data_IF_880394870225
#
_entry.id   IF_880394870225
#
_cell.length_a   1.000
_cell.length_b   1.000
_cell.length_c   1.000
_cell.angle_alpha   90.00
_cell.angle_beta   90.00
_cell.angle_gamma   90.00
#
_symmetry.space_group_name_H-M   'P 1'
#
loop_
_entity.id
_entity.type
_entity.pdbx_description
1 polymer ?
#
# COMPACT_ATOMS: atom_id res chain seq x y z
N UNK A 1 2.82 -10.15 -14.28
CA UNK A 1 1.74 -9.07 -14.33
C UNK A 1 2.27 -7.87 -14.33
N UNK A 2 3.61 -7.30 -13.56
CA UNK A 2 4.83 -5.95 -13.20
C UNK A 2 4.91 -5.74 -15.07
N UNK A 3 5.06 -6.95 -15.18
CA UNK A 3 5.90 -6.61 -16.81
C UNK A 3 4.66 -6.33 -17.58
N UNK A 4 3.94 -6.10 -17.75
CA UNK A 4 2.33 -5.75 -18.14
C UNK A 4 2.20 -4.01 -18.08
N UNK A 5 2.33 -3.63 -16.93
CA UNK A 5 2.61 -2.49 -16.76
C UNK A 5 3.57 -1.60 -16.79
N UNK A 6 4.82 -2.17 -16.93
CA UNK A 6 5.90 -1.64 -18.07
C UNK A 6 5.83 -1.21 -19.21
N UNK A 7 5.19 -2.48 -19.78
CA UNK A 7 5.35 -2.37 -21.37
C UNK A 7 4.39 -1.55 -21.31
N UNK A 8 3.38 -1.40 -21.40
CA UNK A 8 1.99 -0.47 -21.95
C UNK A 8 2.22 1.25 -21.15
N UNK A 9 2.52 1.14 -20.34
CA UNK A 9 2.53 2.88 -19.69
C UNK A 9 4.70 3.22 -19.87
N UNK A 10 5.32 2.57 -20.35
CA UNK A 10 6.66 2.79 -21.39
C UNK A 10 7.64 3.41 -19.92
N UNK A 11 7.74 2.49 -18.61
CA UNK A 11 8.25 2.89 -17.74
C UNK A 11 9.94 2.55 -17.28
N UNK A 12 10.80 3.33 -16.96
CA UNK A 12 12.27 2.91 -16.78
C UNK A 12 12.37 2.17 -15.54
N UNK A 13 12.52 1.12 -15.64
CA UNK A 13 12.54 -0.12 -14.82
C UNK A 13 13.89 -0.92 -14.52
N UNK A 14 14.44 -1.07 -12.98
CA UNK A 14 15.66 -1.81 -12.90
C UNK A 14 15.15 -3.33 -12.73
N UNK A 15 15.11 -4.38 -13.32
CA UNK A 15 14.80 -5.58 -12.97
C UNK A 15 15.57 -6.47 -12.31
N UNK A 16 15.14 -7.33 -10.80
CA UNK A 16 16.32 -7.73 -9.90
C UNK A 16 15.70 -9.37 -10.54
N UNK A 17 16.62 -9.87 -10.61
CA UNK A 17 15.81 -11.50 -10.32
C UNK A 17 16.79 -12.60 -10.13
N UNK A 18 16.75 -13.77 -9.31
CA UNK A 18 17.31 -14.63 -8.94
C UNK A 18 17.42 -15.63 -9.96
N UNK A 19 18.66 -15.99 -10.47
CA UNK A 19 19.31 -17.26 -11.19
C UNK A 19 19.48 -18.32 -10.28
N UNK A 20 18.21 -19.23 -10.02
CA UNK A 20 18.44 -20.66 -9.01
C UNK A 20 19.52 -21.03 -9.37
N UNK A 21 20.02 -21.82 -10.67
CA UNK A 21 20.94 -22.71 -11.16
C UNK A 21 22.78 -22.08 -10.68
N UNK A 22 22.60 -20.90 -10.58
CA UNK A 22 24.39 -20.24 -9.64
C UNK A 22 23.78 -19.37 -8.45
N UNK A 23 22.67 -19.39 -7.91
CA UNK A 23 22.46 -18.68 -6.57
C UNK A 23 23.09 -17.28 -7.01
N UNK A 24 22.79 -16.54 -7.83
CA UNK A 24 23.36 -15.30 -8.68
C UNK A 24 21.78 -13.99 -8.34
N UNK A 25 21.75 -12.74 -7.88
CA UNK A 25 20.79 -11.99 -8.70
C UNK A 25 21.09 -11.14 -9.49
N UNK A 26 21.05 -11.31 -10.61
CA UNK A 26 21.01 -10.33 -11.72
C UNK A 26 20.19 -9.20 -11.81
N UNK A 27 21.22 -8.33 -12.20
CA UNK A 27 20.52 -6.53 -12.36
C UNK A 27 20.12 -6.44 -13.33
N UNK A 28 18.60 -6.04 -14.33
CA UNK A 28 18.94 -5.68 -15.89
C UNK A 28 18.33 -4.36 -15.56
N UNK A 29 18.17 -3.81 -16.71
CA UNK A 29 17.43 -2.36 -16.59
C UNK A 29 17.10 -2.90 -17.87
N UNK A 30 15.69 -1.74 -17.98
CA UNK A 30 14.72 -2.24 -19.03
C UNK A 30 13.53 -0.70 -19.45
N UNK A 31 13.23 -0.30 -20.59
CA UNK A 31 12.40 0.32 -20.74
C UNK A 31 11.19 -0.07 -21.78
N UNK A 32 10.16 0.48 -21.10
CA UNK A 32 9.05 0.06 -22.03
C UNK A 32 8.98 -1.47 -22.14
N UNK A 33 8.65 -1.69 -23.47
CA UNK A 33 8.20 -2.94 -24.23
C UNK A 33 10.39 -3.86 -24.87
N UNK A 34 10.98 -2.92 -24.54
CA UNK A 34 12.23 -3.39 -25.06
C UNK A 34 12.88 -4.63 -24.12
N UNK A 35 13.77 -5.32 -24.97
CA UNK A 35 14.78 -6.85 -24.26
C UNK A 35 14.98 -6.04 -22.88
N UNK A 36 14.93 -6.57 -21.98
CA UNK A 36 16.12 -6.58 -20.79
C UNK A 36 17.76 -6.85 -21.36
N UNK A 37 18.30 -5.54 -20.55
CA UNK A 37 19.68 -5.62 -20.88
C UNK A 37 20.31 -5.77 -19.21
N UNK A 38 21.37 -7.05 -19.05
CA UNK A 38 22.11 -6.96 -17.97
C UNK A 38 22.99 -5.98 -17.38
N UNK A 39 22.91 -5.44 -16.65
CA UNK A 39 24.13 -4.15 -16.11
C UNK A 39 24.88 -4.77 -15.32
N UNK A 40 24.39 -5.45 -14.27
CA UNK A 40 25.27 -6.71 -13.22
C UNK A 40 24.91 -7.71 -12.75
N UNK A 41 25.86 -8.38 -12.22
CA UNK A 41 25.36 -9.90 -11.45
C UNK A 41 26.26 -9.99 -9.90
N UNK A 42 25.72 -10.81 -9.05
CA UNK A 42 26.27 -10.98 -7.72
C UNK A 42 25.91 -11.91 -7.24
N UNK A 43 26.92 -12.94 -6.52
CA UNK A 43 26.48 -13.91 -5.74
C UNK A 43 24.94 -13.60 -4.57
N UNK A 44 24.41 -14.27 -4.15
CA UNK A 44 23.59 -13.76 -3.12
C UNK A 44 23.69 -13.54 -1.56
N UNK A 45 24.71 -14.52 -1.38
CA UNK A 45 25.76 -14.05 -0.40
C UNK A 45 26.28 -13.33 0.06
N UNK A 46 26.49 -12.02 -1.27
CA UNK A 46 27.31 -10.70 -0.97
C UNK A 46 26.42 -9.89 -1.15
N UNK A 47 25.08 -10.07 -1.33
CA UNK A 47 23.83 -9.24 -0.65
C UNK A 47 23.63 -9.46 0.65
N UNK A 48 24.04 -10.31 1.53
CA UNK A 48 23.69 -10.90 2.58
C UNK A 48 22.34 -11.70 2.56
N UNK A 49 22.21 -12.41 1.59
CA UNK A 49 20.99 -13.00 2.17
C UNK A 49 21.23 -14.87 1.96
N UNK A 50 20.54 -15.65 2.46
CA UNK A 50 20.64 -17.12 2.73
C UNK A 50 20.76 -17.89 0.87
N UNK A 51 21.51 -18.59 0.73
CA UNK A 51 21.48 -19.20 -0.53
C UNK A 51 19.94 -20.11 -0.75
N UNK A 52 19.01 -20.58 0.07
CA UNK A 52 18.05 -21.12 0.24
C UNK A 52 16.93 -19.85 -0.03
N UNK A 53 15.97 -20.05 0.02
CA UNK A 53 14.28 -18.85 -0.12
C UNK A 53 13.77 -19.42 1.44
N UNK A 54 14.34 -20.25 2.33
CA UNK A 54 14.20 -20.31 4.00
C UNK A 54 15.56 -19.97 4.69
N UNK A 55 15.26 -19.26 5.40
CA UNK A 55 16.62 -18.58 6.17
C UNK A 55 16.67 -17.27 6.99
N UNK A 56 17.19 -16.92 8.03
CA UNK A 56 16.97 -15.88 8.85
C UNK A 56 18.42 -14.68 7.73
N UNK A 57 17.61 -13.90 7.47
CA UNK A 57 17.65 -12.38 6.95
C UNK A 57 18.12 -11.37 8.07
N UNK A 58 19.29 -11.24 8.52
CA UNK A 58 19.72 -9.54 9.05
C UNK A 58 19.74 -8.81 8.29
N UNK A 59 18.95 -7.94 8.48
CA UNK A 59 18.89 -6.79 7.86
C UNK A 59 20.12 -5.71 7.88
N UNK A 60 21.01 -5.85 8.99
CA UNK A 60 22.12 -5.06 9.79
C UNK A 60 22.91 -5.49 8.48
N UNK A 61 23.00 -7.12 7.78
CA UNK A 61 24.28 -7.40 6.86
C UNK A 61 23.66 -7.14 5.73
N UNK A 62 22.50 -6.85 5.33
CA UNK A 62 22.30 -6.72 3.73
C UNK A 62 22.93 -5.46 3.56
N UNK A 63 23.83 -5.71 2.34
CA UNK A 63 24.25 -5.01 1.02
C UNK A 63 24.26 -4.93 0.19
N UNK A 64 25.30 -4.50 -1.21
CA UNK A 64 25.10 -4.10 -2.13
C UNK A 64 26.47 -3.80 -2.76
N UNK A 65 27.46 -5.06 -3.33
CA UNK A 65 29.10 -4.56 -3.89
C UNK A 65 28.69 -3.22 -4.59
N UNK A 66 29.65 -2.60 -3.89
CA UNK A 66 30.34 -1.22 -4.63
C UNK A 66 30.44 -0.93 -6.21
N UNK A 67 30.86 -2.35 -6.79
CA UNK A 67 31.30 -2.50 -8.32
C UNK A 67 29.53 -2.63 -8.90
N UNK A 68 29.07 -3.59 -8.43
CA UNK A 68 27.51 -3.80 -8.77
C UNK A 68 26.49 -2.58 -8.80
N UNK A 69 26.77 -1.85 -7.92
CA UNK A 69 26.41 -0.64 -7.79
C UNK A 69 26.69 0.87 -8.56
N UNK A 70 27.98 0.67 -9.26
CA UNK A 70 28.76 1.73 -10.27
C UNK A 70 28.12 1.19 -11.79
N UNK A 71 28.28 -0.27 -11.74
CA UNK A 71 27.64 -0.80 -12.92
C UNK A 71 26.22 -0.41 -13.28
N UNK A 72 25.28 -0.63 -12.37
CA UNK A 72 23.83 -0.22 -12.20
C UNK A 72 23.42 1.05 -12.56
N UNK A 73 24.85 1.88 -11.70
CA UNK A 73 24.18 3.21 -12.03
C UNK A 73 24.47 3.83 -13.37
N UNK A 74 25.53 2.99 -13.83
CA UNK A 74 26.30 3.82 -15.49
C UNK A 74 24.73 3.56 -16.30
N UNK A 75 24.46 2.19 -15.89
CA UNK A 75 23.30 1.55 -16.77
C UNK A 75 21.81 2.32 -16.83
N UNK A 76 21.47 2.53 -15.26
CA UNK A 76 20.39 3.18 -15.24
C UNK A 76 20.16 4.99 -15.58
N UNK A 77 21.22 5.43 -15.78
CA UNK A 77 21.43 6.76 -16.60
C UNK A 77 20.80 6.43 -17.91
N UNK A 78 20.87 5.86 -18.81
CA UNK A 78 20.04 5.53 -19.93
C UNK A 78 19.23 5.14 -20.68
N UNK A 79 18.50 4.35 -19.29
CA UNK A 79 16.79 4.57 -19.30
C UNK A 79 15.79 5.67 -19.61
N UNK A 80 16.35 6.54 -19.00
CA UNK A 80 15.57 8.15 -19.15
C UNK A 80 14.86 8.32 -18.17
N UNK A 81 13.34 8.83 -18.24
CA UNK A 81 12.83 9.86 -17.22
C UNK A 81 11.81 8.61 -17.40
N UNK A 82 10.84 8.37 -16.50
CA UNK A 82 9.50 8.00 -16.11
C UNK A 82 8.33 9.10 -16.72
N UNK A 83 7.74 8.53 -18.31
CA UNK A 83 6.75 9.24 -18.73
C UNK A 83 5.28 9.66 -17.45
N UNK A 84 5.37 9.07 -16.66
CA UNK A 84 4.25 9.76 -15.76
C UNK A 84 5.13 10.11 -14.21
N UNK A 85 4.67 11.15 -13.67
CA UNK A 85 5.47 11.46 -12.00
C UNK A 85 5.11 10.30 -11.37
N UNK A 86 6.61 10.35 -10.20
CA UNK A 86 7.32 11.36 -10.40
C UNK A 86 8.56 11.18 -11.84
N UNK A 87 8.64 12.01 -12.61
CA UNK A 87 9.34 11.54 -13.68
C UNK A 87 10.45 11.27 -13.37
N UNK A 88 11.31 11.33 -12.44
CA UNK A 88 12.73 11.11 -12.02
C UNK A 88 12.51 9.47 -11.28
N UNK A 89 11.47 9.06 -11.12
CA UNK A 89 11.59 7.60 -10.29
C UNK A 89 11.67 6.40 -11.43
N UNK A 90 12.50 5.55 -10.25
CA UNK A 90 13.02 4.52 -11.30
C UNK A 90 12.23 3.10 -10.63
N UNK A 91 11.76 2.18 -11.68
CA UNK A 91 10.49 1.45 -10.93
C UNK A 91 11.59 -0.05 -10.78
N UNK A 92 11.24 -0.66 -9.94
CA UNK A 92 11.98 -1.98 -9.71
C UNK A 92 10.67 -3.05 -10.10
N UNK A 93 11.22 -4.11 -10.49
CA UNK A 93 10.33 -5.18 -10.75
C UNK A 93 11.11 -6.72 -10.03
N UNK A 94 10.36 -7.52 -9.71
CA UNK A 94 10.86 -8.41 -8.86
C UNK A 94 10.01 -9.96 -9.56
N UNK A 95 10.64 -10.12 -10.83
CA UNK A 95 10.04 -11.75 -12.05
C UNK A 95 10.26 -12.92 -10.98
N UNK A 96 9.75 -13.60 -11.05
CA UNK A 96 9.34 -15.04 -10.52
C UNK A 96 10.44 -15.75 -11.15
N UNK A 97 11.61 -17.30 -10.61
CA UNK A 97 11.53 -17.03 -9.26
C UNK A 97 12.09 -15.54 -8.61
N UNK A 98 11.76 -15.00 -7.58
CA UNK A 98 12.46 -13.70 -6.63
C UNK A 98 13.31 -14.07 -5.64
N UNK A 99 12.88 -15.55 -5.40
CA UNK A 99 13.87 -15.93 -3.90
C UNK A 99 13.55 -14.65 -2.72
N UNK A 100 14.67 -14.46 -1.73
CA UNK A 100 14.35 -13.40 -0.96
C UNK A 100 14.50 -11.95 -1.26
N UNK A 101 14.91 -12.00 -2.86
CA UNK A 101 15.38 -10.45 -3.38
C UNK A 101 14.21 -9.40 -3.05
N UNK A 102 12.89 -9.82 -2.85
CA UNK A 102 12.08 -8.60 -2.65
C UNK A 102 11.99 -7.77 -1.19
N UNK A 103 12.98 -8.52 -0.50
CA UNK A 103 12.77 -8.18 1.17
C UNK A 103 13.72 -7.57 1.35
N UNK A 104 14.96 -7.18 0.16
CA UNK A 104 16.19 -6.10 0.89
C UNK A 104 15.98 -4.72 0.74
N UNK A 105 16.28 -3.95 1.09
CA UNK A 105 15.57 -2.66 1.31
C UNK A 105 16.34 -2.05 0.25
N UNK A 106 15.89 -2.02 -0.87
CA UNK A 106 16.77 -1.43 -2.41
C UNK A 106 16.78 0.01 -2.31
N UNK A 107 15.67 0.54 -1.73
CA UNK A 107 15.47 1.99 -2.00
C UNK A 107 16.42 2.69 -0.85
N UNK A 108 17.16 1.89 0.58
CA UNK A 108 18.16 2.25 1.19
C UNK A 108 19.47 1.77 0.25
N UNK A 109 19.39 0.45 -0.07
CA UNK A 109 20.61 0.33 -0.77
C UNK A 109 21.46 1.09 -2.11
N UNK A 110 20.15 0.99 -3.00
CA UNK A 110 20.56 1.75 -4.30
C UNK A 110 20.60 3.10 -4.03
N UNK A 111 20.34 4.30 -2.89
CA UNK A 111 20.47 5.31 -2.77
C UNK A 111 20.87 5.91 -3.99
N UNK A 112 22.45 5.21 -3.98
CA UNK A 112 23.27 6.22 -5.06
C UNK A 112 22.72 6.31 -6.11
N UNK A 113 22.00 6.07 -6.39
CA UNK A 113 21.45 5.85 -7.65
C UNK A 113 20.67 7.15 -8.22
N UNK A 114 20.64 8.34 -7.33
CA UNK A 114 19.51 9.49 -7.48
C UNK A 114 18.68 9.65 -7.48
N UNK A 115 17.52 8.39 -7.46
CA UNK A 115 16.53 8.69 -7.82
C UNK A 115 15.74 8.22 -6.85
N UNK A 116 13.98 8.69 -6.75
CA UNK A 116 13.09 7.32 -6.05
C UNK A 116 12.95 6.26 -7.17
N UNK A 117 12.58 5.26 -5.56
CA UNK A 117 12.61 4.03 -6.17
C UNK A 117 11.23 3.71 -5.98
N UNK A 118 10.50 2.96 -6.76
CA UNK A 118 9.19 2.43 -5.79
C UNK A 118 9.26 0.72 -6.51
N UNK A 119 8.42 0.40 -6.18
CA UNK A 119 8.16 -1.21 -6.88
C UNK A 119 6.95 -1.42 -7.39
N UNK A 120 6.98 -1.85 -8.78
CA UNK A 120 5.68 -2.33 -9.28
C UNK A 120 4.72 -2.99 -8.71
N UNK A 121 3.74 -2.78 -8.81
CA UNK A 121 2.26 -3.54 -7.94
C UNK A 121 2.38 -4.62 -8.94
N UNK A 122 1.71 -5.53 -8.62
CA UNK A 122 1.20 -6.91 -9.11
C UNK A 122 -0.19 -6.95 -10.09
N UNK A 123 -0.41 -5.93 -9.89
CA UNK A 123 -2.16 -5.70 -10.52
C UNK A 123 -1.99 -4.17 -11.46
N UNK A 124 -2.40 -4.68 -12.61
CA UNK A 124 -2.74 -3.15 -13.64
C UNK A 124 -3.74 -1.87 -13.57
N UNK A 125 -4.98 -3.00 -12.36
CA UNK A 125 -6.19 -2.13 -11.91
C UNK A 125 -5.40 -1.10 -11.30
N UNK A 126 -5.95 -0.02 -10.86
CA UNK A 126 -5.73 1.47 -10.53
C UNK A 126 -7.24 1.40 -9.38
N UNK A 127 -6.28 0.97 -8.36
CA UNK A 127 -8.06 1.07 -7.18
C UNK A 127 -8.58 2.27 -6.97
N UNK A 128 -9.90 2.52 -6.78
CA UNK A 128 -10.73 3.63 -6.48
C UNK A 128 -9.76 4.58 -5.60
N UNK A 129 -9.21 6.19 -5.39
CA UNK A 129 -8.66 6.83 -4.81
C UNK A 129 -9.31 7.43 -3.71
N UNK A 130 -9.08 7.52 -2.10
CA UNK A 130 -10.21 8.10 -1.70
C UNK A 130 -10.10 9.69 -2.01
N UNK A 131 -11.12 10.37 -1.41
CA UNK A 131 -11.72 11.54 -1.53
C UNK A 131 -11.19 12.71 -1.16
N UNK A 132 -12.44 14.03 -0.62
CA UNK A 132 -11.41 14.72 0.46
C UNK A 132 -11.27 14.32 1.69
N UNK A 133 -12.24 13.48 2.17
CA UNK A 133 -11.71 13.12 3.55
C UNK A 133 -10.66 11.74 2.95
N UNK A 134 -10.19 11.41 3.98
CA UNK A 134 -9.43 10.53 4.34
C UNK A 134 -8.86 10.11 5.69
N UNK A 135 -9.52 8.77 6.02
CA UNK A 135 -9.96 8.33 6.92
C UNK A 135 -8.99 7.12 7.41
N UNK A 136 -7.75 7.03 8.24
CA UNK A 136 -6.62 6.37 8.75
C UNK A 136 -6.68 5.92 10.05
N UNK A 137 -6.44 4.37 10.08
CA UNK A 137 -6.01 4.06 11.44
C UNK A 137 -4.64 3.90 11.85
N UNK A 138 -4.16 4.04 12.82
CA UNK A 138 -2.47 3.91 13.22
C UNK A 138 -2.32 3.35 14.38
N UNK A 139 -1.78 2.07 14.06
CA UNK A 139 -2.15 0.81 15.59
C UNK A 139 -0.69 0.67 15.84
N UNK A 140 -0.53 1.06 16.65
CA UNK A 140 0.50 0.68 17.66
C UNK A 140 0.99 -0.32 18.60
N UNK A 141 1.76 -1.38 18.58
CA UNK A 141 1.93 -2.32 19.68
C UNK A 141 3.64 -2.51 20.04
N UNK A 142 3.83 -2.67 21.26
CA UNK A 142 5.52 -3.18 21.98
C UNK A 142 5.05 -4.54 22.22
N UNK A 143 4.90 -5.64 21.68
CA UNK A 143 5.36 -6.86 22.49
C UNK A 143 5.68 -7.37 23.04
N UNK A 144 7.11 -7.01 22.95
CA UNK A 144 8.43 -7.11 23.39
C UNK A 144 8.95 -6.04 24.39
N UNK A 145 8.94 -6.45 26.10
CA UNK A 145 9.92 -5.44 27.30
C UNK A 145 10.83 -4.85 26.93
N UNK A 146 11.87 -6.12 26.16
CA UNK A 146 13.23 -5.57 25.92
C UNK A 146 13.43 -4.82 25.04
N UNK A 147 12.85 -4.69 23.63
CA UNK A 147 13.16 -3.54 22.79
C UNK A 147 12.36 -2.15 23.23
N UNK A 148 12.88 -1.66 23.37
CA UNK A 148 12.36 -0.19 24.26
C UNK A 148 12.32 1.26 22.24
N UNK A 149 11.13 0.97 21.87
CA UNK A 149 10.52 1.77 21.34
C UNK A 149 9.59 2.85 22.47
N UNK A 150 9.14 4.14 22.22
CA UNK A 150 8.41 4.70 22.24
C UNK A 150 6.92 5.05 21.76
N UNK A 151 6.11 3.71 21.67
CA UNK A 151 4.74 4.10 20.67
C UNK A 151 4.12 5.00 20.81
N UNK A 152 3.82 6.34 21.86
CA UNK A 152 3.11 7.28 22.04
C UNK A 152 3.90 8.18 21.51
N UNK A 153 5.26 8.24 21.13
CA UNK A 153 5.97 9.17 20.31
C UNK A 153 6.05 8.63 19.19
N UNK A 154 5.89 7.75 18.28
CA UNK A 154 5.69 7.64 17.27
C UNK A 154 4.63 7.56 16.26
N UNK A 155 3.49 7.19 17.30
CA UNK A 155 2.01 7.41 16.83
C UNK A 155 2.01 8.51 16.70
N UNK A 156 2.13 9.77 17.62
CA UNK A 156 2.01 10.97 17.80
C UNK A 156 2.44 11.55 16.05
N UNK A 157 4.51 11.07 16.01
CA UNK A 157 4.88 11.45 14.89
C UNK A 157 4.03 11.16 13.44
N UNK A 158 3.58 9.88 13.16
CA UNK A 158 2.83 9.54 12.41
C UNK A 158 1.51 9.82 12.30
N UNK A 159 0.87 10.68 12.85
CA UNK A 159 -0.13 10.71 12.76
C UNK A 159 -0.55 12.81 12.85
N UNK A 160 1.08 13.17 13.26
CA UNK A 160 1.32 14.45 12.24
C UNK A 160 1.47 14.59 11.10
N UNK A 161 2.70 13.60 10.22
CA UNK A 161 2.71 13.45 8.78
C UNK A 161 1.13 13.15 8.21
N UNK A 162 0.86 12.55 8.42
CA UNK A 162 -1.09 12.22 7.97
C UNK A 162 -1.95 13.26 8.30
N UNK A 163 -2.05 14.18 8.78
CA UNK A 163 -2.87 15.83 9.30
C UNK A 163 -2.29 16.72 8.28
N UNK A 164 -0.83 16.84 7.83
CA UNK A 164 0.09 17.70 7.08
C UNK A 164 -0.21 17.65 6.03
N UNK A 165 -1.36 16.65 5.60
CA UNK A 165 -1.36 16.23 4.13
C UNK A 165 -2.43 17.09 3.54
N UNK A 166 -1.87 18.11 2.87
CA UNK A 166 -2.52 19.40 2.30
C UNK A 166 -3.89 18.99 1.28
N UNK A 167 -4.81 19.64 1.15
CA UNK A 167 -6.39 20.05 0.55
C UNK A 167 -6.88 18.39 1.20
N UNK A 168 -6.76 18.06 1.74
CA UNK A 168 -8.11 17.17 2.69
C UNK A 168 -8.25 17.04 4.31
N UNK A 169 -9.30 16.29 4.31
CA UNK A 169 -10.02 16.37 5.68
C UNK A 169 -9.05 15.41 6.19
N UNK A 170 -8.14 15.02 6.86
CA UNK A 170 -7.67 13.72 7.76
C UNK A 170 -8.22 13.35 9.07
N UNK A 171 -8.91 12.38 9.47
CA UNK A 171 -9.02 11.60 10.43
C UNK A 171 -8.14 10.74 10.80
N UNK A 172 -7.27 10.84 12.33
CA UNK A 172 -6.37 9.45 12.18
C UNK A 172 -6.77 9.12 13.59
N UNK A 173 -7.28 7.71 13.31
CA UNK A 173 -7.99 6.87 14.35
C UNK A 173 -7.11 6.09 15.22
N UNK A 174 -6.10 5.98 16.56
CA UNK A 174 -5.32 5.74 17.27
C UNK A 174 -5.42 4.40 18.24
N UNK A 175 -5.02 3.59 17.63
CA UNK A 175 -4.69 2.09 18.37
C UNK A 175 -3.92 1.63 19.11
N UNK A 176 -3.65 1.30 20.37
CA UNK A 176 -1.97 1.40 20.76
C UNK A 176 -2.67 0.68 22.58
N UNK A 177 -1.40 0.10 23.22
CA UNK A 177 -1.94 -0.72 24.15
C UNK A 177 -2.23 -0.26 25.33
N UNK A 178 -3.10 -0.89 26.10
CA UNK A 178 -3.37 -0.38 27.63
C UNK A 178 -2.44 0.38 28.42
N UNK A 179 -1.21 -0.22 28.16
CA UNK A 179 -0.52 0.67 29.57
C UNK A 179 0.30 1.61 28.75
N UNK A 180 -0.05 2.15 27.36
CA UNK A 180 0.95 3.24 26.72
C UNK A 180 -0.65 4.25 26.24
N UNK A 181 -2.09 4.12 26.61
CA UNK A 181 -3.21 4.41 26.23
C UNK A 181 -3.09 6.19 26.57
N UNK A 182 -2.84 6.48 27.83
CA UNK A 182 -2.74 7.55 28.35
C UNK A 182 -1.39 8.63 27.78
N UNK A 183 -0.15 7.88 27.83
CA UNK A 183 0.98 8.29 27.28
C UNK A 183 0.41 8.73 25.85
N UNK A 184 0.10 7.96 25.15
CA UNK A 184 -0.56 8.52 23.71
C UNK A 184 -1.77 9.02 23.66
N UNK A 185 -2.68 9.41 24.24
CA UNK A 185 -3.28 10.83 24.56
C UNK A 185 -2.81 12.03 24.49
N UNK A 186 -1.67 12.07 26.23
CA UNK A 186 -0.68 13.25 25.93
C UNK A 186 0.37 13.40 24.83
N UNK A 187 0.22 12.74 24.31
CA UNK A 187 1.32 12.75 23.07
C UNK A 187 1.09 13.37 21.52
N UNK A 188 -0.24 13.01 21.52
CA UNK A 188 -1.23 13.40 20.64
C UNK A 188 -1.94 14.91 20.91
N UNK A 189 -2.21 15.21 22.03
CA UNK A 189 -2.81 16.60 22.91
C UNK A 189 -2.00 17.68 21.60
N UNK A 190 -0.99 18.39 21.28
CA UNK A 190 -0.73 19.29 20.54
C UNK A 190 -0.94 19.08 18.95
N UNK A 191 -1.26 17.72 18.56
CA UNK A 191 -2.35 17.62 17.42
C UNK A 191 -3.68 18.17 17.04
N UNK A 192 -4.47 18.08 17.99
CA UNK A 192 -5.54 18.54 18.33
C UNK A 192 -6.09 20.10 17.89
N UNK A 193 -6.47 20.39 16.87
CA UNK A 193 -6.69 21.53 16.28
C UNK A 193 -6.09 21.56 14.74
N UNK A 194 -5.22 20.77 14.26
CA UNK A 194 -4.62 20.13 13.00
C UNK A 194 -5.13 19.47 12.15
N UNK A 195 -6.49 18.41 12.36
CA UNK A 195 -7.33 17.63 12.24
C UNK A 195 -8.24 16.45 13.02
N UNK A 196 -8.71 15.78 12.83
CA UNK A 196 -9.29 15.03 13.78
C UNK A 196 -8.91 13.99 14.26
N UNK A 197 -8.37 13.94 15.56
CA UNK A 197 -7.66 12.76 16.30
C UNK A 197 -8.28 11.44 17.03
N UNK A 198 -8.54 10.95 17.28
CA UNK A 198 -9.35 9.71 17.82
C UNK A 198 -8.61 8.45 18.01
N UNK A 199 -8.27 8.78 19.69
CA UNK A 199 -7.56 7.45 20.81
C UNK A 199 -8.70 6.24 20.80
N UNK A 200 -8.51 5.45 20.64
CA UNK A 200 -9.41 4.54 21.15
C UNK A 200 -9.00 3.86 21.92
N UNK A 201 -10.23 3.67 23.48
CA UNK A 201 -10.28 3.03 24.62
C UNK A 201 -9.96 1.52 24.58
N UNK A 202 -8.25 0.95 24.40
CA UNK A 202 -8.14 -0.26 24.94
C UNK A 202 -9.13 -0.99 25.32
N UNK A 203 -9.90 -2.49 24.73
CA UNK A 203 -11.24 -3.13 25.62
C UNK A 203 -10.43 -3.75 26.47
N UNK A 204 -11.33 -3.94 27.59
CA UNK A 204 -11.11 -4.36 28.73
C UNK A 204 -10.58 -5.67 28.31
N UNK A 205 -9.90 -6.49 29.95
CA UNK A 205 -9.71 -7.90 29.95
C UNK A 205 -10.35 -8.92 29.32
N UNK A 206 -11.89 -9.03 30.03
CA UNK A 206 -12.68 -10.05 30.12
C UNK A 206 -13.19 -9.78 28.62
N UNK A 207 -13.38 -8.62 28.38
CA UNK A 207 -14.65 -8.61 26.76
C UNK A 207 -13.21 -9.47 25.69
N UNK A 208 -12.00 -9.40 25.41
CA UNK A 208 -10.92 -9.84 25.35
C UNK A 208 -10.79 -11.22 25.10
N UNK A 209 -11.14 -11.69 26.31
CA UNK A 209 -10.98 -13.22 26.95
C UNK A 209 -12.03 -14.08 26.10
N UNK A 210 -13.13 -13.21 25.71
CA UNK A 210 -14.30 -13.57 25.63
C UNK A 210 -14.44 -13.99 24.25
N UNK A 211 -13.87 -12.88 23.62
CA UNK A 211 -14.22 -12.72 22.09
C UNK A 211 -13.04 -14.21 21.19
N UNK A 212 -11.98 -14.21 22.24
CA UNK A 212 -11.00 -15.46 21.50
C UNK A 212 -11.93 -16.82 21.68
N UNK A 213 -13.20 -16.92 22.20
CA UNK A 213 -13.76 -18.10 22.50
C UNK A 213 -15.20 -17.94 21.32
N UNK A 214 -15.44 -16.80 20.77
CA UNK A 214 -16.47 -16.76 19.50
C UNK A 214 -16.66 -17.90 18.26
N UNK A 215 -17.58 -18.03 17.35
CA UNK A 215 -17.31 -18.51 16.64
C UNK A 215 -16.22 -18.84 15.92
N UNK A 216 -15.33 -17.58 15.35
CA UNK A 216 -14.50 -17.28 14.89
C UNK A 216 -13.38 -17.38 15.50
N UNK A 217 -13.00 -18.66 16.20
CA UNK A 217 -11.46 -18.47 17.33
C UNK A 217 -10.19 -17.89 16.89
N UNK A 218 -10.11 -17.65 15.41
CA UNK A 218 -9.07 -17.75 14.92
C UNK A 218 -8.56 -16.09 15.03
N UNK A 219 -9.69 -15.22 15.16
CA UNK A 219 -9.66 -13.71 15.00
C UNK A 219 -8.57 -13.30 15.62
N UNK A 220 -7.41 -12.34 15.20
CA UNK A 220 -6.52 -11.47 15.98
C UNK A 220 -7.52 -10.12 16.94
N UNK A 221 -7.22 -10.31 18.33
CA UNK A 221 -7.94 -9.33 19.33
C UNK A 221 -7.21 -7.48 18.86
N UNK A 222 -6.56 -7.79 18.26
CA UNK A 222 -6.34 -6.16 17.95
C UNK A 222 -7.27 -5.94 16.41
N UNK A 223 -7.42 -6.79 15.20
CA UNK A 223 -7.56 -6.74 14.16
C UNK A 223 -9.38 -6.09 14.56
N UNK A 224 -10.07 -7.31 15.73
CA UNK A 224 -11.50 -6.95 15.79
C UNK A 224 -11.95 -6.01 16.85
N UNK A 225 -10.72 -5.40 17.59
CA UNK A 225 -10.98 -4.09 18.03
C UNK A 225 -11.06 -3.20 17.04
N UNK A 226 -10.15 -3.17 16.08
CA UNK A 226 -10.39 -1.90 14.65
C UNK A 226 -11.67 -1.85 14.19
N UNK A 227 -12.18 -3.12 13.73
CA UNK A 227 -13.30 -3.48 13.46
C UNK A 227 -14.41 -2.99 14.31
N UNK A 228 -14.57 -2.97 15.56
CA UNK A 228 -15.36 -2.96 16.22
C UNK A 228 -15.59 -1.76 16.58
N UNK A 229 -14.42 -0.89 17.04
CA UNK A 229 -14.15 0.26 17.08
C UNK A 229 -14.42 1.01 16.06
N UNK A 230 -14.71 1.26 14.85
CA UNK A 230 -14.69 1.89 13.35
C UNK A 230 -16.39 0.96 13.37
N UNK A 231 -17.14 0.35 13.84
CA UNK A 231 -18.20 0.10 13.73
C UNK A 231 -19.22 -0.32 12.32
N UNK A 232 -18.37 -0.59 11.05
CA UNK A 232 -19.14 -0.05 9.97
C UNK A 232 -18.32 0.84 9.26
N UNK A 233 -17.38 1.86 9.85
CA UNK A 233 -16.77 2.72 9.87
C UNK A 233 -15.57 2.70 8.34
N UNK A 234 -15.64 3.20 7.43
CA UNK A 234 -14.79 3.26 5.83
C UNK A 234 -13.33 3.32 7.09
N UNK A 235 -11.98 3.12 6.40
CA UNK A 235 -11.40 3.55 6.75
C UNK A 235 -10.26 3.40 5.22
N UNK A 236 -9.43 4.82 4.67
CA UNK A 236 -8.46 4.41 3.52
C UNK A 236 -7.04 4.10 3.81
N UNK A 237 -6.45 4.53 4.56
CA UNK A 237 -5.14 3.98 5.35
C UNK A 237 -5.24 2.79 6.50
N UNK A 238 -5.22 1.85 6.59
CA UNK A 238 -4.48 1.30 7.75
C UNK A 238 -3.09 1.17 8.09
N UNK A 239 -2.11 1.64 8.96
CA UNK A 239 -0.79 1.87 9.08
C UNK A 239 -0.50 0.64 10.52
N UNK A 240 0.25 0.30 10.39
CA UNK A 240 1.20 -0.48 11.96
C UNK A 240 2.49 -0.06 12.33
N UNK A 241 2.73 0.13 13.34
CA UNK A 241 3.68 0.52 14.00
C UNK A 241 4.24 -0.95 15.17
N UNK A 242 4.72 -1.97 14.23
CA UNK A 242 5.08 -3.15 15.16
C UNK A 242 6.55 -3.25 14.41
N UNK A 243 6.88 -4.80 15.21
CA UNK A 243 8.14 -5.51 14.86
C UNK A 243 7.40 -6.33 13.85
N UNK A 244 8.82 -6.06 12.78
CA UNK A 244 8.45 -7.73 12.08
C UNK A 244 8.81 -9.12 12.55
N UNK A 245 8.46 -10.01 12.07
CA UNK A 245 8.82 -11.51 11.46
C UNK A 245 8.94 -12.27 10.63
N UNK A 246 9.60 -12.33 10.09
CA UNK A 246 10.48 -13.57 9.00
C UNK A 246 10.77 -14.46 9.23
N UNK A 247 10.14 -15.73 9.66
CA UNK A 247 10.35 -17.19 9.88
C UNK A 247 9.56 -17.89 7.92
N UNK A 248 10.41 -19.10 7.84
CA UNK A 248 10.58 -20.04 6.79
C UNK A 248 10.06 -19.29 5.51
N UNK A 249 9.85 -17.82 4.94
CA UNK A 249 9.82 -16.92 3.92
C UNK A 249 8.85 -16.70 4.14
N UNK A 250 7.81 -16.36 5.22
CA UNK A 250 6.58 -16.09 5.55
C UNK A 250 6.83 -14.66 6.61
N UNK A 251 6.89 -13.40 5.73
CA UNK A 251 6.72 -11.82 6.53
C UNK A 251 5.00 -12.03 8.04
N UNK A 252 5.41 -11.37 8.59
CA UNK A 252 4.18 -11.45 9.94
C UNK A 252 4.45 -10.13 10.88
N UNK A 253 3.07 -9.44 11.17
CA UNK A 253 3.73 -8.39 12.06
C UNK A 253 3.46 -8.92 14.01
N UNK A 254 4.26 -8.59 14.85
CA UNK A 254 3.89 -8.79 15.92
C UNK A 254 3.26 -7.70 16.70
N UNK A 255 2.47 -8.46 17.23
CA UNK A 255 1.45 -7.30 17.89
C UNK A 255 1.60 -8.03 19.41
N UNK A 256 1.45 -7.28 20.33
CA UNK A 256 0.79 -8.30 21.38
C UNK A 256 -0.04 -9.16 21.49
N UNK A 257 0.00 -9.59 22.60
CA UNK A 257 -1.29 -11.06 22.65
C UNK A 257 -2.35 -10.35 22.97
N UNK A 258 -3.12 -9.34 23.25
CA UNK A 258 -4.08 -9.08 23.53
C UNK A 258 -3.90 -7.59 23.54
N UNK A 259 -4.71 -6.24 23.10
CA UNK A 259 -4.45 -4.79 23.36
C UNK A 259 -4.78 -4.52 24.97
N UNK A 260 -5.06 -5.11 25.11
CA UNK A 260 -6.18 -4.83 26.63
C UNK A 260 -4.90 -5.56 28.36
N UNK A 261 -3.57 -5.98 27.42
CA UNK A 261 -2.60 -6.74 28.09
C UNK A 261 -1.27 -6.37 28.22
N UNK A 262 -0.62 -5.47 28.65
CA UNK A 262 0.68 -5.27 28.96
C UNK A 262 1.91 -7.35 29.07
N UNK A 263 2.61 -7.24 28.19
CA UNK A 263 3.47 -7.99 28.84
C UNK A 263 3.52 -9.59 28.26
N UNK A 264 2.20 -9.87 27.53
CA UNK A 264 1.97 -11.35 26.82
C UNK A 264 2.69 -11.51 25.50
N UNK A 265 2.78 -13.02 25.56
CA UNK A 265 3.45 -13.58 24.23
C UNK A 265 2.73 -12.87 23.04
N UNK A 266 3.76 -12.58 21.76
CA UNK A 266 3.57 -11.83 20.83
C UNK A 266 2.80 -12.82 19.68
N UNK A 267 1.56 -12.05 19.68
CA UNK A 267 0.56 -13.06 18.66
C UNK A 267 1.02 -12.31 17.27
N UNK A 268 1.28 -13.21 15.90
CA UNK A 268 1.78 -12.96 15.12
C UNK A 268 0.44 -12.30 14.16
N UNK A 269 0.54 -11.22 13.03
CA UNK A 269 -1.03 -11.56 12.07
C UNK A 269 0.24 -11.52 10.46
N UNK A 270 -0.88 -12.12 9.75
CA UNK A 270 -0.44 -12.46 8.65
C UNK A 270 -1.18 -11.91 7.72
N UNK A 271 -0.64 -12.40 6.47
CA UNK A 271 -0.75 -11.46 5.35
C UNK A 271 -2.81 -11.43 4.85
N UNK A 272 -2.67 -12.87 5.41
CA UNK A 272 -4.31 -12.97 5.12
C UNK A 272 -5.49 -12.80 6.10
N UNK A 273 -4.73 -12.20 7.34
CA UNK A 273 -5.79 -11.29 8.47
C UNK A 273 -5.48 -9.78 7.89
N UNK A 274 -4.97 -9.34 7.62
CA UNK A 274 -4.64 -7.93 7.07
C UNK A 274 -5.27 -8.08 5.86
N UNK A 275 -5.81 -8.74 4.75
CA UNK A 275 -6.00 -8.29 3.75
C UNK A 275 -7.83 -8.68 3.93
N UNK A 276 -8.13 -9.13 4.84
CA UNK A 276 -9.50 -9.36 5.56
C UNK A 276 -9.41 -7.78 6.50
N UNK A 277 -9.07 -7.62 7.06
CA UNK A 277 -9.33 -6.21 7.87
C UNK A 277 -9.52 -5.29 6.77
N UNK A 278 -8.36 -5.18 5.85
CA UNK A 278 -8.39 -3.78 4.96
C UNK A 278 -9.52 -4.29 3.39
N UNK A 279 -10.06 -5.35 3.42
CA UNK A 279 -11.61 -5.33 2.16
C UNK A 279 -12.31 -4.92 3.29
N UNK A 280 -12.44 -5.35 4.56
CA UNK A 280 -14.03 -5.07 5.47
C UNK A 280 -14.13 -3.31 5.69
N UNK A 281 -13.10 -3.23 5.56
CA UNK A 281 -12.91 -1.26 6.37
C UNK A 281 -12.78 -0.67 4.86
N UNK A 282 -12.84 -1.76 4.07
CA UNK A 282 -12.32 -0.42 2.30
C UNK A 282 -11.69 0.29 2.35
N UNK A 283 -10.08 0.03 3.09
CA UNK A 283 -8.83 0.54 2.69
C UNK A 283 -8.09 0.41 1.29
N UNK A 284 -7.69 1.63 1.12
CA UNK A 284 -6.75 1.30 -0.24
C UNK A 284 -5.42 1.22 -0.14
N UNK A 285 -4.91 1.59 1.37
CA UNK A 285 -3.15 1.51 1.15
C UNK A 285 -3.22 0.45 2.93
N UNK A 286 -2.03 -0.28 2.48
CA UNK A 286 -1.56 -0.98 3.58
C UNK A 286 0.00 0.18 3.98
N UNK A 287 0.10 0.38 5.54
CA UNK A 287 1.60 0.91 5.73
C UNK A 287 1.92 0.65 7.00
N UNK A 288 3.58 -0.28 6.88
CA UNK A 288 4.24 -0.88 7.97
C UNK A 288 5.16 -0.08 8.00
N UNK A 289 5.48 0.58 9.56
CA UNK A 289 6.40 0.65 10.46
C UNK A 289 7.02 -0.04 11.07
N UNK A 290 8.74 -0.39 10.99
CA UNK A 290 9.27 -0.91 11.69
C UNK A 290 10.14 -0.08 12.41
N UNK A 291 9.99 -0.19 13.85
CA UNK A 291 10.44 0.55 15.36
C UNK A 291 11.90 0.35 15.22
N UNK A 292 12.93 1.31 15.96
CA UNK A 292 14.00 1.02 16.16
C UNK A 292 14.02 -0.26 16.81
N UNK A 293 15.35 -1.25 15.94
CA UNK A 293 16.06 -2.53 17.12
C UNK A 293 14.75 -3.75 16.86
N UNK A 294 14.12 -2.91 15.43
CA UNK A 294 13.55 -4.67 15.47
C UNK A 294 14.05 -5.53 15.06
N UNK A 295 13.48 -6.68 15.40
CA UNK A 295 14.36 -8.38 14.86
C UNK A 295 14.17 -8.66 13.54
N UNK A 296 13.39 -8.01 12.32
CA UNK A 296 13.31 -8.27 11.03
C UNK A 296 12.23 -7.44 10.38
N UNK A 297 13.25 -6.48 10.22
CA UNK A 297 12.42 -5.01 8.96
C UNK A 297 12.38 -6.05 7.55
N UNK A 298 12.68 -7.08 7.62
CA UNK A 298 12.81 -8.10 6.20
C UNK A 298 11.32 -8.56 6.13
N UNK A 299 10.66 -9.12 7.37
CA UNK A 299 9.28 -9.56 7.64
C UNK A 299 8.62 -8.99 7.45
N UNK A 300 8.24 -7.44 7.63
CA UNK A 300 7.57 -6.53 7.25
C UNK A 300 7.52 -6.26 5.58
N UNK A 301 8.81 -6.21 4.96
CA UNK A 301 8.98 -6.10 3.19
C UNK A 301 7.86 -7.72 2.65
N UNK A 302 8.86 -8.70 3.39
CA UNK A 302 7.91 -9.49 3.02
C UNK A 302 5.85 -9.97 3.07
N UNK A 303 5.78 -9.34 3.81
CA UNK A 303 4.30 -8.87 4.39
C UNK A 303 3.69 -8.15 3.17
N UNK A 304 3.96 -7.22 3.17
CA UNK A 304 3.93 -5.78 2.66
C UNK A 304 3.69 -6.80 1.09
N UNK A 305 4.86 -7.09 0.72
CA UNK A 305 5.05 -7.18 -0.38
C UNK A 305 4.00 -8.67 -0.92
N UNK A 306 3.57 -9.73 -0.11
CA UNK A 306 2.36 -10.36 -0.22
C UNK A 306 1.00 -9.48 -0.29
N UNK A 307 0.59 -8.78 0.38
CA UNK A 307 -0.54 -7.99 0.22
C UNK A 307 -0.23 -7.12 -0.95
N UNK A 308 0.62 -6.83 -1.32
CA UNK A 308 0.54 -6.14 -2.77
C UNK A 308 0.00 -7.44 -4.08
N UNK A 309 0.22 -8.05 -3.70
CA UNK A 309 0.11 -9.54 -4.68
C UNK A 309 -0.89 -10.16 -4.41
N UNK A 310 -1.93 -9.67 -3.48
CA UNK A 310 -3.25 -10.42 -3.27
C UNK A 310 -4.92 -9.44 -4.25
N UNK A 311 -3.79 -8.32 -3.75
CA UNK A 311 -4.97 -6.92 -3.69
C UNK A 311 -4.70 -5.81 -4.38
N UNK A 312 -5.10 -5.23 -5.34
CA UNK A 312 -4.63 -3.79 -6.11
C UNK A 312 -4.83 -2.80 -5.02
N UNK A 313 -3.72 -1.89 -4.24
CA UNK A 313 -4.18 -1.15 -3.60
C UNK A 313 -2.19 -0.15 -3.48
N UNK A 314 -2.16 0.14 -2.32
CA UNK A 314 -0.44 0.45 -1.78
C UNK A 314 -0.52 -0.09 -0.55
N UNK A 315 0.99 -0.92 -0.76
CA UNK A 315 1.46 -1.15 0.71
C UNK A 315 2.86 -0.29 0.79
N UNK A 316 3.14 0.06 1.66
CA UNK A 316 4.61 0.77 1.78
C UNK A 316 4.88 -0.05 3.18
N UNK A 317 6.44 0.19 3.52
CA UNK A 317 6.66 0.01 4.79
C UNK A 317 7.67 0.59 5.13
N UNK A 318 8.01 1.58 5.51
CA UNK A 318 8.72 2.69 6.97
C UNK A 318 9.48 2.40 7.99
N UNK A 319 11.02 2.70 7.67
CA UNK A 319 12.08 2.48 8.35
C UNK A 319 12.35 3.51 9.81
N UNK A 320 11.75 3.71 10.76
CA UNK A 320 11.39 4.11 11.73
C UNK A 320 13.28 4.77 12.19
N UNK A 321 13.88 4.12 12.17
CA UNK A 321 15.62 4.34 12.77
C UNK A 321 15.85 5.49 11.52
N UNK A 322 16.04 4.89 10.26
CA UNK A 322 16.25 5.70 9.15
C UNK A 322 15.61 6.88 8.69
N UNK A 323 14.37 7.17 9.17
CA UNK A 323 13.43 8.16 9.20
C UNK A 323 13.09 8.73 10.44
N UNK A 324 13.33 9.16 11.47
CA UNK A 324 12.69 9.22 13.27
C UNK A 324 11.35 10.18 13.35
N UNK A 325 11.61 11.54 12.19
CA UNK A 325 10.76 12.50 12.27
C UNK A 325 9.43 11.87 11.12
N UNK A 326 9.81 10.34 10.53
CA UNK A 326 8.75 10.63 9.63
C UNK A 326 8.58 11.48 8.19
N UNK A 327 9.60 12.10 7.82
CA UNK A 327 9.64 13.21 6.83
C UNK A 327 9.78 12.48 5.33
N UNK A 328 10.33 11.20 4.92
CA UNK A 328 10.27 11.02 3.97
C UNK A 328 9.00 9.91 3.83
N UNK A 329 8.38 9.00 5.01
CA UNK A 329 7.06 9.26 4.93
C UNK A 329 6.24 10.12 4.41
N UNK A 330 6.43 11.00 4.91
CA UNK A 330 4.84 12.10 4.61
C UNK A 330 5.42 12.60 2.94
N UNK A 331 6.14 12.50 2.93
CA UNK A 331 6.69 12.95 1.40
C UNK A 331 6.43 11.81 0.46
N UNK A 332 6.52 10.44 0.82
CA UNK A 332 5.79 9.20 -0.01
C UNK A 332 4.16 9.21 0.03
N UNK A 333 3.53 9.72 1.07
CA UNK A 333 2.29 9.63 1.35
C UNK A 333 1.60 11.20 0.58
N UNK A 334 2.03 12.43 0.40
CA UNK A 334 1.73 12.92 -0.30
C UNK A 334 1.84 12.65 -1.89
N UNK A 335 3.36 11.97 -2.35
CA UNK A 335 3.52 11.65 -3.46
C UNK A 335 2.02 10.27 -3.93
N UNK A 336 1.70 9.59 -3.71
CA UNK A 336 0.35 8.97 -3.58
C UNK A 336 -1.04 9.53 -3.39
N UNK A 337 -1.02 9.92 -1.99
CA UNK A 337 -2.47 10.37 -1.46
C UNK A 337 -2.74 11.70 -1.94
N UNK A 338 -1.94 12.71 -1.73
CA UNK A 338 -2.22 14.15 -2.34
C UNK A 338 -1.16 14.58 -2.80
N UNK A 339 -1.29 14.46 -4.12
CA UNK A 339 0.41 14.98 -5.05
C UNK A 339 -0.05 16.40 -4.95
N UNK A 340 1.68 16.64 -4.07
CA UNK A 340 2.02 18.18 -3.93
C UNK A 340 3.78 18.26 -4.02
N UNK A 341 4.29 19.41 -5.32
CA UNK A 341 5.46 18.92 -5.73
C UNK A 341 6.10 17.85 -6.33
N UNK A 342 7.04 18.25 -7.15
CA UNK A 342 8.11 16.86 -7.60
C UNK A 342 8.94 16.26 -6.71
N UNK A 343 8.34 14.66 -6.58
CA UNK A 343 9.63 14.20 -5.73
C UNK A 343 10.77 13.74 -6.52
N UNK A 344 11.87 14.44 -6.22
CA UNK A 344 13.16 14.53 -6.61
C UNK A 344 14.17 13.79 -6.34
N UNK A 345 13.91 13.48 -5.15
CA UNK A 345 15.40 12.90 -4.19
C UNK A 345 14.78 11.64 -3.73
N UNK A 346 16.06 10.48 -3.50
CA UNK A 346 15.94 9.38 -3.04
C UNK A 346 15.04 9.57 -1.61
N UNK A 347 14.07 8.14 -1.34
CA UNK A 347 13.64 7.71 -0.30
C UNK A 347 14.07 6.38 0.38
N UNK A 348 15.41 6.98 0.82
CA UNK A 348 16.03 5.07 1.54
C UNK A 348 14.93 4.73 2.63
N UNK A 349 14.45 5.44 3.74
CA UNK A 349 13.47 4.66 4.22
C UNK A 349 12.55 4.05 4.13
N UNK A 350 11.77 4.20 3.19
CA UNK A 350 10.64 4.21 2.01
C UNK A 350 10.45 2.56 1.06
N UNK A 351 9.91 1.83 1.24
CA UNK A 351 9.71 0.73 0.54
C UNK A 351 8.37 0.44 -0.22
N UNK A 352 8.18 0.93 -1.40
CA UNK A 352 6.46 1.14 -1.67
C UNK A 352 6.07 0.13 -2.73
N UNK A 353 4.89 -0.33 -2.92
CA UNK A 353 4.21 -0.55 -3.71
C UNK A 353 3.23 0.00 -4.29
N UNK A 354 3.19 0.76 -5.26
CA UNK A 354 2.40 1.75 -6.14
C UNK A 354 2.48 1.41 -6.93
N UNK A 355 1.03 1.69 -7.89
CA UNK A 355 0.58 1.93 -9.27
C UNK A 355 0.70 3.19 -9.64
N UNK A 356 1.84 3.41 -10.75
CA UNK A 356 2.17 4.31 -11.69
C UNK A 356 1.68 5.28 -11.98
N UNK A 357 0.02 4.79 -12.02
CA UNK A 357 -1.15 6.02 -12.34
C UNK A 357 -1.25 6.61 -10.94
N UNK A 358 -1.33 5.89 -9.74
CA UNK A 358 -1.67 6.47 -8.07
C UNK A 358 -0.77 7.89 -8.08
N UNK A 359 0.18 7.65 -8.42
CA UNK A 359 1.49 8.91 -8.07
C UNK A 359 1.01 9.98 -9.44
N UNK A 360 0.47 9.75 -10.66
CA UNK A 360 -0.27 11.36 -10.94
C UNK A 360 -0.31 12.10 -10.26
N UNK A 361 0.63 13.18 -10.29
CA UNK A 361 -0.07 14.93 -9.81
C UNK A 361 -1.76 14.62 -10.52
N UNK A 362 -2.45 15.22 -9.91
CA UNK A 362 -3.69 15.61 -10.54
C UNK A 362 -2.99 17.22 -10.78
N UNK A 363 -2.99 17.01 -12.13
CA UNK A 363 -3.93 18.37 -12.62
C UNK A 363 -5.53 18.51 -12.37
N UNK A 364 -5.67 19.52 -12.54
CA UNK A 364 -7.30 19.83 -11.74
C UNK A 364 -7.82 19.05 -13.10
N UNK A 365 -9.57 19.45 -12.70
CA UNK A 365 -10.12 18.43 -13.83
C UNK A 365 -10.53 19.29 -14.91
N UNK A 366 -9.52 20.69 -15.29
CA UNK A 366 -9.23 20.92 -16.54
C UNK A 366 -7.72 20.77 -17.15
N UNK A 367 -7.09 19.78 -16.63
CA UNK A 367 -6.03 19.65 -17.12
C UNK A 367 -6.03 19.08 -18.40
N UNK A 368 -5.53 19.40 -19.79
CA UNK A 368 -5.79 18.60 -21.22
C UNK A 368 -5.21 17.17 -21.14
N UNK A 369 -6.19 16.50 -20.96
CA UNK A 369 -6.07 14.78 -21.23
C UNK A 369 -5.10 14.82 -22.37
N UNK A 370 -3.29 14.63 -22.10
CA UNK A 370 -2.97 14.52 -22.66
C UNK A 370 -3.05 13.03 -24.03
N UNK A 371 -3.22 13.39 -25.40
CA UNK A 371 -3.45 12.41 -26.03
C UNK A 371 -3.29 10.86 -25.63
N UNK A 372 -3.81 9.92 -25.04
CA UNK A 372 -3.43 8.32 -24.65
C UNK A 372 -3.39 7.67 -25.35
N UNK A 373 -1.71 7.22 -25.38
CA UNK A 373 -0.76 6.41 -25.96
C UNK A 373 -1.60 5.35 -27.25
N UNK A 374 -1.14 4.55 -27.79
CA UNK A 374 -1.65 3.83 -28.76
C UNK A 374 -1.77 2.46 -27.80
N UNK A 375 -0.75 2.57 -26.83
CA UNK A 375 -0.56 1.32 -25.77
C UNK A 375 -1.36 1.44 -24.52
N UNK A 376 -1.76 2.67 -23.90
CA UNK A 376 -2.78 2.73 -22.98
C UNK A 376 -3.75 1.85 -23.74
N UNK A 377 -4.42 1.98 -24.56
CA UNK A 377 -5.71 2.19 -25.09
C UNK A 377 -6.04 0.71 -25.26
N UNK A 378 -4.41 0.16 -25.44
CA UNK A 378 -4.75 -1.87 -25.92
C UNK A 378 -4.89 -1.95 -24.36
N UNK A 379 -3.91 -2.15 -23.05
CA UNK A 379 -4.06 -2.06 -21.84
C UNK A 379 -5.75 -1.91 -21.32
N UNK A 380 -6.07 -0.69 -21.65
CA UNK A 380 -7.61 -0.37 -20.77
C UNK A 380 -8.63 -1.27 -21.45
N UNK A 381 -8.55 -1.28 -23.13
CA UNK A 381 -9.53 -1.98 -23.53
C UNK A 381 -9.14 -3.42 -23.27
N UNK A 382 -8.14 -4.34 -23.47
CA UNK A 382 -8.52 -5.63 -23.22
C UNK A 382 -8.46 -6.18 -21.92
N UNK A 383 -8.23 -5.29 -20.77
CA UNK A 383 -8.39 -5.65 -19.62
C UNK A 383 -9.74 -5.23 -18.90
N UNK A 384 -10.50 -4.50 -19.09
CA UNK A 384 -12.14 -3.79 -18.71
C UNK A 384 -11.47 -2.76 -17.90
N UNK A 385 -10.50 -1.82 -18.02
CA UNK A 385 -10.41 -0.77 -17.33
C UNK A 385 -10.74 0.49 -17.92
N UNK A 386 -11.04 1.59 -17.40
CA UNK A 386 -11.28 3.28 -17.90
C UNK A 386 -9.68 3.81 -17.99
N UNK A 387 -9.88 5.24 -18.81
CA UNK A 387 -9.12 5.60 -19.73
C UNK A 387 -7.79 5.82 -18.08
N UNK A 388 -8.36 5.86 -17.14
CA UNK A 388 -7.21 6.17 -15.68
C UNK A 388 -7.17 4.88 -15.54
N UNK A 389 -6.99 3.88 -15.97
CA UNK A 389 -6.64 2.66 -15.26
C UNK A 389 -7.56 2.02 -14.08
N UNK A 390 -8.70 3.05 -13.72
CA UNK A 390 -9.64 2.38 -12.84
C UNK A 390 -10.91 1.08 -13.32
N UNK A 391 -11.13 0.44 -12.58
CA UNK A 391 -12.11 -0.87 -13.12
C UNK A 391 -13.21 -0.21 -13.97
N UNK A 392 -13.48 -0.85 -15.28
CA UNK A 392 -14.70 -0.21 -15.57
C UNK A 392 -16.10 -0.75 -15.14
N UNK A 393 -16.17 -1.89 -13.87
CA UNK A 393 -17.27 -2.31 -13.39
C UNK A 393 -17.84 -1.52 -12.79
N UNK A 394 -16.55 -0.90 -12.03
CA UNK A 394 -17.08 0.24 -10.82
C UNK A 394 -17.91 1.36 -11.74
N UNK A 395 -19.42 0.88 -11.97
CA UNK A 395 -20.35 2.25 -12.20
C UNK A 395 -20.69 3.74 -11.05
N UNK A 396 -21.16 4.34 -12.15
CA UNK A 396 -21.05 6.05 -11.21
C UNK A 396 -21.24 6.21 -10.18
N UNK A 397 -22.70 5.82 -9.62
CA UNK A 397 -23.07 5.75 -8.14
C UNK A 397 -22.28 5.32 -7.18
N UNK A 398 -21.64 4.01 -7.70
CA UNK A 398 -21.15 2.92 -6.71
C UNK A 398 -19.76 3.86 -6.62
N UNK A 399 -18.91 4.69 -7.51
CA UNK A 399 -17.47 5.26 -7.83
C UNK A 399 -17.83 6.57 -7.23
N UNK A 400 -18.92 7.24 -6.84
CA UNK A 400 -18.83 8.28 -6.14
C UNK A 400 -19.16 8.47 -4.96
N UNK A 401 -20.39 7.21 -4.58
CA UNK A 401 -20.58 6.91 -3.09
C UNK A 401 -19.42 6.23 -2.24
N UNK A 402 -18.11 5.86 -2.92
CA UNK A 402 -17.27 4.70 -2.25
C UNK A 402 -15.91 6.40 -1.82
N UNK A 403 -16.15 7.31 -2.36
CA UNK A 403 -15.49 8.85 -2.58
C UNK A 403 -16.23 9.46 -1.25
N UNK A 404 -17.58 9.90 -1.85
CA UNK A 404 -18.33 11.05 -1.21
C UNK A 404 -19.12 10.69 0.19
N UNK A 405 -19.40 9.49 0.18
CA UNK A 405 -20.62 8.72 1.34
C UNK A 405 -19.16 9.12 2.83
N UNK A 406 -19.56 9.71 3.53
CA UNK A 406 -18.69 9.78 4.99
C UNK A 406 -19.33 8.85 5.42
N UNK A 407 -18.13 7.96 6.56
CA UNK A 407 -18.50 6.80 7.52
C UNK A 407 -18.77 5.68 6.54
N UNK A 408 -19.46 5.03 6.41
CA UNK A 408 -19.76 4.12 5.39
C UNK A 408 -18.71 2.72 4.97
N UNK A 409 -18.57 1.94 5.31
CA UNK A 409 -17.48 1.27 4.95
C UNK A 409 -18.16 0.07 3.65
N UNK A 410 -19.17 -0.48 3.66
CA UNK A 410 -19.90 -0.93 3.18
C UNK A 410 -19.66 -1.25 1.49
N UNK A 411 -19.69 0.29 0.68
CA UNK A 411 -19.60 0.55 -0.75
C UNK A 411 -17.86 0.65 -0.98
N UNK A 412 -17.12 1.12 0.04
CA UNK A 412 -15.26 1.14 -0.05
C UNK A 412 -15.11 -0.50 -0.32
N UNK A 413 -15.76 -1.29 0.36
CA UNK A 413 -15.53 -2.56 0.71
C UNK A 413 -16.10 -3.57 -0.49
N UNK A 414 -17.08 -3.25 -1.03
CA UNK A 414 -17.65 -3.77 -2.28
C UNK A 414 -16.62 -3.34 -3.52
N UNK A 415 -16.54 -2.11 -3.70
CA UNK A 415 -15.82 -1.64 -4.61
C UNK A 415 -14.08 -2.32 -4.68
N UNK A 416 -13.36 -2.35 -3.70
CA UNK A 416 -12.35 -3.82 -3.49
C UNK A 416 -12.56 -4.65 -3.60
N UNK A 417 -13.55 -5.71 -3.54
CA UNK A 417 -13.85 -6.75 -3.87
C UNK A 417 -13.99 -6.67 -5.39
N UNK A 418 -14.49 -6.19 -6.28
CA UNK A 418 -14.98 -5.66 -7.31
C UNK A 418 -13.70 -5.53 -8.30
N UNK A 419 -13.24 -4.98 -7.85
CA UNK A 419 -11.46 -4.51 -8.12
C UNK A 419 -10.38 -5.93 -8.16
N UNK A 420 -10.95 -7.00 -6.78
CA UNK A 420 -9.93 -8.07 -6.75
C UNK A 420 -10.27 -8.97 -7.49
N UNK A 421 -12.24 -9.11 -7.54
CA UNK A 421 -12.34 -10.08 -8.29
C UNK A 421 -12.00 -9.84 -9.98
N UNK A 422 -12.27 -8.72 -10.53
CA UNK A 422 -11.63 -8.64 -11.70
C UNK A 422 -10.42 -8.95 -12.12
N UNK A 423 -9.48 -8.58 -11.12
CA UNK A 423 -7.90 -9.06 -11.02
C UNK A 423 -7.45 -10.68 -10.91
N UNK A 424 -8.34 -11.29 -10.01
CA UNK A 424 -8.76 -12.82 -10.24
C UNK A 424 -9.49 -13.48 -11.31
N UNK A 425 -10.21 -12.65 -11.84
CA UNK A 425 -10.87 -13.63 -13.26
C UNK A 425 -10.67 -13.10 -14.41
N UNK A 426 -10.15 -12.11 -14.88
CA UNK A 426 -9.36 -11.72 -15.97
C UNK A 426 -8.25 -11.70 -16.13
N UNK A 427 -7.79 -11.93 -17.61
CA UNK A 427 -6.43 -11.94 -18.09
C UNK A 427 -5.73 -11.09 -17.85
N UNK A 428 -4.17 -11.17 -16.97
CA UNK A 428 -3.39 -10.25 -17.00
C UNK A 428 -2.59 -9.87 -18.15
N UNK A 429 -2.27 -10.50 -19.29
CA UNK A 429 -2.25 -9.94 -20.85
C UNK A 429 -3.01 -9.42 -21.67
N UNK A 430 -2.54 -8.59 -22.11
CA UNK A 430 -3.80 -7.96 -23.29
C UNK A 430 -3.90 -8.42 -24.12
N UNK A 431 -2.99 -9.44 -24.59
CA UNK A 431 -2.97 -11.00 -26.05
C UNK A 431 -3.88 -11.75 -25.80
N UNK A 432 -4.44 -11.98 -24.51
CA UNK A 432 -5.32 -13.54 -23.69
C UNK A 432 -7.19 -12.88 -23.84
N UNK A 433 -7.14 -14.15 -24.62
CA UNK A 433 -8.85 -13.06 -25.05
C UNK A 433 -9.68 -13.17 -23.42
N UNK A 434 -10.48 -12.54 -23.15
CA UNK A 434 -10.88 -12.41 -21.78
C UNK A 434 -12.36 -13.07 -21.91
N UNK A 435 -12.62 -14.13 -20.47
CA UNK A 435 -13.78 -14.60 -20.73
C UNK A 435 -15.17 -14.19 -20.57
N UNK A 436 -15.33 -14.59 -21.29
CA UNK A 436 -17.03 -13.84 -21.49
C UNK A 436 -17.75 -14.31 -20.28
N UNK A 437 -17.48 -15.27 -19.99
CA UNK A 437 -18.45 -15.28 -18.25
C UNK A 437 -18.44 -15.03 -17.31
N UNK A 438 -17.07 -14.68 -17.33
CA UNK A 438 -16.10 -13.86 -16.28
C UNK A 438 -16.72 -12.61 -16.49
N UNK A 439 -16.67 -11.71 -17.51
CA UNK A 439 -17.12 -10.44 -17.42
C UNK A 439 -18.57 -10.29 -17.07
N UNK A 440 -19.56 -11.29 -18.08
CA UNK A 440 -20.87 -11.22 -17.33
C UNK A 440 -21.25 -11.09 -15.88
N UNK A 441 -20.80 -12.19 -15.04
CA UNK A 441 -21.13 -12.62 -13.79
C UNK A 441 -20.18 -11.15 -13.17
N UNK A 442 -19.29 -10.21 -13.33
CA UNK A 442 -18.62 -9.26 -12.97
C UNK A 442 -19.90 -8.26 -13.08
N UNK A 443 -20.46 -7.71 -14.31
CA UNK A 443 -21.41 -6.84 -14.96
C UNK A 443 -22.71 -7.49 -13.98
N UNK A 444 -22.84 -8.27 -13.48
CA UNK A 444 -23.88 -8.47 -12.81
C UNK A 444 -23.80 -8.65 -11.61
N UNK A 445 -22.49 -8.65 -10.90
CA UNK A 445 -22.37 -8.18 -9.71
C UNK A 445 -22.54 -6.79 -9.51
N UNK A 446 -21.62 -6.52 -10.31
CA UNK A 446 -21.61 -4.72 -10.35
C UNK A 446 -22.63 -4.27 -10.14
N UNK A 447 -24.04 -4.04 -11.43
CA UNK A 447 -25.46 -3.83 -11.65
C UNK A 447 -25.72 -4.06 -10.34
N UNK A 448 -26.11 -4.87 -9.42
CA UNK A 448 -26.34 -5.65 -8.42
C UNK A 448 -26.35 -4.38 -6.99
N UNK A 449 -25.09 -4.58 -7.32
CA UNK A 449 -24.24 -3.32 -6.02
C UNK A 449 -24.33 -1.91 -6.56
N UNK A 450 -24.39 -1.47 -8.09
CA UNK A 450 -25.19 0.40 -8.22
C UNK A 450 -26.78 -0.04 -7.87
N UNK A 451 -27.65 -0.94 -7.67
CA UNK A 451 -29.31 -0.74 -7.42
C UNK A 451 -28.85 -0.73 -5.91
N UNK A 452 -28.07 -1.57 -5.13
CA UNK A 452 -28.40 -0.73 -3.70
C UNK A 452 -27.51 0.14 -2.93
N UNK A 453 -26.78 0.89 -4.33
CA UNK A 453 -26.11 2.26 -3.68
C UNK A 453 -27.09 3.20 -3.86
N UNK A 454 -27.74 3.28 -5.21
CA UNK A 454 -28.88 4.04 -5.84
C UNK A 454 -29.36 4.03 -4.86
N UNK A 455 -30.37 2.72 -3.76
CA UNK A 455 -31.46 2.99 -2.98
C UNK A 455 -30.72 3.97 -1.34
N UNK A 456 -29.84 3.61 -0.99
CA UNK A 456 -28.73 3.93 -0.11
C UNK A 456 -28.82 5.51 -0.06
N UNK A 457 -28.54 6.00 -1.43
CA UNK A 457 -27.50 7.10 -1.35
C UNK A 457 -28.71 8.21 -2.73
N UNK A 458 -29.84 8.04 -2.62
CA UNK A 458 -30.73 8.88 -3.65
C UNK A 458 -29.93 10.28 -4.07
N UNK A 459 -29.63 9.96 -5.57
CA UNK A 459 -29.32 11.68 -6.08
C UNK A 459 -30.36 12.48 -5.26
N UNK A 460 -29.43 14.16 -4.90
CA UNK A 460 -30.85 14.92 -4.60
C UNK A 460 -31.67 15.46 -6.07
N UNK A 461 -32.75 15.41 -6.13
CA UNK A 461 -33.82 16.34 -7.75
C UNK A 461 -33.00 16.97 -8.00
N UNK A 462 -32.76 17.49 -8.85
CA UNK A 462 -31.76 18.85 -9.89
C UNK A 462 -33.64 19.28 -9.54
N UNK A 463 -33.41 20.43 -8.65
CA UNK A 463 -34.47 21.88 -8.45
C UNK A 463 -34.67 22.17 -9.63
N UNK A 464 -36.40 22.01 -10.46
CA UNK A 464 -37.15 22.38 -11.32
C UNK A 464 -36.23 23.65 -11.77
N UNK A 465 -36.39 23.89 -13.09
CA UNK A 465 -35.68 24.84 -14.00
C UNK A 465 -36.37 26.02 -13.84
N UNK A 466 -35.77 27.09 -12.97
CA UNK A 466 -36.51 28.31 -12.73
C UNK A 466 -36.92 28.86 -13.84
N UNK A 467 -38.48 29.01 -13.86
CA UNK A 467 -38.92 29.50 -14.94
C UNK A 467 -38.93 30.58 -15.27
N UNK A 468 -38.30 30.94 -15.91
CA UNK A 468 -38.23 32.66 -17.07
C UNK A 468 -39.67 33.11 -17.41
N UNK A 469 -40.25 33.95 -15.99
CA UNK A 469 -41.50 34.96 -16.20
C UNK A 469 -41.46 35.58 -17.24
N UNK A 470 -42.62 35.52 -18.10
CA UNK A 470 -42.99 35.90 -19.18
C UNK A 470 -42.96 37.76 -19.19
N UNK A 471 -42.08 37.77 -20.14
CA UNK A 471 -40.83 39.77 -20.10
C UNK A 471 -42.27 40.14 -20.73
#
# INVERSE_FOLDING_TARGET
MAKTLRSEIDLPTLRISVDLATSEAVFAVVRGRDRPTEAARCALRDLGLPRSTTGHVDDRALTVPPDVVARVSRAVADVGESPLPPHNALWLEFPVPRGLVHVLPWERLLVALGRPLFRLPFHPVRPQKPGLQLDVAICSSSPFPAVRFDPARVVAELAHRYLDNPGRHVTVHLFTDAGRYAATCEAVRPLLGHGDVVVHVPPEPDVTARRALGPHPTANPWLTWILDAMRGGRLDVVHFAAHGYLSDGRGALALAGSPALDGGPARFVESAELIELLARVGAVGLALSDPPGSDSAAGLRDLADHVAQSRPGVAAVHDIEADPEAEQLGRSLHTVLAPSGPLTAPLPAMTAWVHPLFVEVTGGPEAPAEPMTSDLRRLTDGLMLRKDGRSAFLQEATRKAAVEVDGDSWVASASRSIEQLQMSWLPYAVDTPVDKAAVDALSNVSSLLEEHVHRAYPEPEEPPPAQEGPS
#
